data_IF_666294202933
#
_entry.id   IF_666294202933
#
_cell.length_a   1.000
_cell.length_b   1.000
_cell.length_c   1.000
_cell.angle_alpha   90.00
_cell.angle_beta   90.00
_cell.angle_gamma   90.00
#
_symmetry.space_group_name_H-M   'P 1'
#
loop_
_entity.id
_entity.type
_entity.pdbx_description
1 polymer ?
#
# COMPACT_ATOMS: atom_id res chain seq x y z
N UNK A 1 15.27 12.02 -16.16
CA UNK A 1 14.94 10.47 -15.86
C UNK A 1 15.85 10.46 -14.49
N UNK A 2 17.21 10.51 -14.98
CA UNK A 2 18.54 9.69 -14.27
C UNK A 2 18.44 10.56 -12.93
N UNK A 3 18.24 11.91 -12.83
CA UNK A 3 17.87 12.53 -11.43
C UNK A 3 16.64 12.06 -10.41
N UNK A 4 15.26 11.96 -10.98
CA UNK A 4 14.00 11.45 -10.66
C UNK A 4 14.72 9.66 -10.07
N UNK A 5 15.37 9.37 -10.80
CA UNK A 5 15.92 7.82 -10.16
C UNK A 5 16.48 7.83 -8.97
N UNK A 6 17.66 8.71 -8.78
CA UNK A 6 18.78 8.96 -8.03
C UNK A 6 17.90 9.51 -6.35
N UNK A 7 17.25 10.77 -6.76
CA UNK A 7 16.20 10.83 -5.67
C UNK A 7 15.61 10.03 -5.21
N UNK A 8 14.81 9.16 -6.06
CA UNK A 8 13.57 7.85 -5.49
C UNK A 8 14.77 7.35 -4.94
N UNK A 9 15.70 7.11 -5.17
CA UNK A 9 16.86 5.86 -4.68
C UNK A 9 17.29 6.33 -3.21
N UNK A 10 17.87 7.70 -3.03
CA UNK A 10 18.29 8.48 -1.68
C UNK A 10 17.03 8.46 -0.87
N UNK A 11 16.00 8.64 -1.21
CA UNK A 11 14.67 8.77 -0.31
C UNK A 11 14.64 7.26 0.01
N UNK A 12 13.95 6.24 -0.94
CA UNK A 12 14.14 5.00 -0.43
C UNK A 12 15.11 4.12 0.73
N UNK A 13 16.47 4.70 0.18
CA UNK A 13 17.18 4.13 1.11
C UNK A 13 17.44 4.85 2.43
N UNK A 14 16.88 5.85 3.10
CA UNK A 14 16.29 6.53 4.26
C UNK A 14 15.32 6.09 4.53
N UNK A 15 14.45 5.48 4.21
CA UNK A 15 12.96 5.04 4.99
C UNK A 15 13.04 4.53 6.22
N UNK A 16 12.61 4.55 7.26
CA UNK A 16 12.84 4.05 8.52
C UNK A 16 12.75 2.85 8.40
N UNK A 17 13.35 1.70 9.09
CA UNK A 17 13.19 0.32 9.15
C UNK A 17 12.21 -0.91 9.84
N UNK A 18 11.37 0.50 10.57
CA UNK A 18 10.35 -0.24 11.65
C UNK A 18 9.09 0.28 11.03
N UNK A 19 8.11 -0.50 10.79
CA UNK A 19 7.04 0.14 10.47
C UNK A 19 6.18 1.27 11.08
N UNK A 20 6.29 0.94 12.44
CA UNK A 20 6.00 2.30 13.23
C UNK A 20 6.73 3.61 12.81
N UNK A 21 8.01 3.46 12.32
CA UNK A 21 8.97 4.27 12.00
C UNK A 21 8.18 5.42 10.68
N UNK A 22 8.09 4.21 9.87
CA UNK A 22 7.54 4.24 8.65
C UNK A 22 6.13 5.10 8.40
N UNK A 23 5.03 4.96 9.84
CA UNK A 23 3.61 5.36 9.66
C UNK A 23 4.24 6.82 10.34
N UNK A 24 4.92 7.16 11.32
CA UNK A 24 5.26 8.57 11.41
C UNK A 24 5.49 9.48 11.14
N UNK A 25 6.71 9.32 9.97
CA UNK A 25 7.00 9.50 8.90
C UNK A 25 5.93 9.99 7.85
N UNK A 26 5.20 8.85 7.32
CA UNK A 26 3.70 9.27 6.58
C UNK A 26 2.97 9.81 7.20
N UNK A 27 2.26 10.21 8.25
CA UNK A 27 1.56 10.95 9.45
C UNK A 27 2.01 12.35 8.80
N UNK A 28 3.92 12.36 8.89
CA UNK A 28 4.11 13.88 8.94
C UNK A 28 3.71 14.25 7.50
N UNK A 29 4.36 13.88 6.57
CA UNK A 29 4.34 13.73 5.26
C UNK A 29 2.73 14.13 4.59
N UNK A 30 1.78 13.65 5.10
CA UNK A 30 0.50 13.48 4.64
C UNK A 30 0.35 15.12 5.28
N UNK A 31 0.76 15.69 6.79
CA UNK A 31 0.28 16.58 7.03
C UNK A 31 1.15 17.88 6.15
N UNK A 32 1.97 17.86 5.96
CA UNK A 32 3.22 18.59 4.85
C UNK A 32 2.43 18.76 3.73
N UNK A 33 1.77 17.41 3.07
CA UNK A 33 1.39 17.55 1.65
C UNK A 33 -0.13 18.33 1.85
N UNK A 34 -0.95 18.19 2.73
CA UNK A 34 -2.24 18.62 3.36
C UNK A 34 -1.94 20.08 3.46
N UNK A 35 -0.92 20.82 3.87
CA UNK A 35 -0.40 22.26 4.13
C UNK A 35 -0.37 22.96 2.81
N UNK A 36 0.63 22.12 1.67
CA UNK A 36 1.42 22.69 0.68
C UNK A 36 0.60 22.75 -0.74
N UNK A 37 -0.79 21.63 -0.95
CA UNK A 37 -1.46 21.39 -1.84
C UNK A 37 -3.17 21.91 -1.79
N UNK A 38 -3.36 22.84 -2.10
CA UNK A 38 -4.53 23.33 -2.14
C UNK A 38 -5.98 22.26 -2.86
N UNK A 39 -5.05 21.80 -4.08
CA UNK A 39 -6.37 20.67 -4.55
C UNK A 39 -6.25 19.40 -3.78
N UNK A 40 -5.03 19.16 -2.77
CA UNK A 40 -5.36 17.97 -2.28
C UNK A 40 -5.96 18.02 -1.17
N UNK A 41 -6.31 19.27 -0.54
CA UNK A 41 -7.03 19.86 0.50
C UNK A 41 -8.79 20.01 -0.18
N UNK A 42 -8.70 20.63 -1.19
CA UNK A 42 -9.99 20.34 -1.99
C UNK A 42 -10.35 18.81 -2.13
N UNK A 43 -9.75 17.87 -2.84
CA UNK A 43 -10.22 16.51 -3.11
C UNK A 43 -10.69 15.61 -1.77
N UNK A 44 -9.47 15.86 -1.24
CA UNK A 44 -9.75 14.88 0.37
C UNK A 44 -11.08 15.50 1.19
N UNK A 45 -11.66 16.69 0.60
CA UNK A 45 -12.27 17.59 1.69
C UNK A 45 -13.65 16.76 0.80
N UNK A 46 -13.71 16.89 -0.47
CA UNK A 46 -15.00 16.17 -1.65
C UNK A 46 -15.30 14.67 -1.33
N UNK A 47 -13.76 13.94 -1.24
CA UNK A 47 -14.13 12.42 -0.72
C UNK A 47 -14.82 12.23 0.56
N UNK A 48 -13.74 12.88 1.54
CA UNK A 48 -14.53 12.49 2.96
C UNK A 48 -16.57 13.52 2.99
N UNK A 49 -16.81 14.18 2.27
CA UNK A 49 -18.23 14.84 1.84
C UNK A 49 -19.15 13.68 1.57
N UNK A 50 -18.73 13.34 -0.37
CA UNK A 50 -19.43 12.30 -0.71
C UNK A 50 -19.54 10.96 0.74
N UNK A 51 -18.76 10.84 1.04
CA UNK A 51 -18.78 9.69 2.38
C UNK A 51 -19.57 9.71 3.38
N UNK A 52 -20.28 11.15 3.62
CA UNK A 52 -20.87 11.43 4.67
C UNK A 52 -19.83 11.47 5.97
N UNK A 53 -18.78 11.88 5.59
CA UNK A 53 -17.55 11.92 6.66
C UNK A 53 -17.64 13.03 7.16
N UNK A 54 -18.49 13.99 8.12
CA UNK A 54 -18.43 15.31 8.35
C UNK A 54 -17.75 15.71 9.73
N UNK A 55 -16.96 14.87 10.52
CA UNK A 55 -16.80 14.64 11.40
C UNK A 55 -15.22 15.52 11.66
N UNK A 56 -14.70 16.60 12.15
CA UNK A 56 -13.59 16.80 11.91
C UNK A 56 -12.33 16.24 12.76
N UNK A 57 -12.20 15.41 13.50
CA UNK A 57 -11.54 14.51 14.22
C UNK A 57 -11.09 13.11 13.03
N UNK A 58 -12.19 12.63 12.33
CA UNK A 58 -12.46 12.09 10.64
C UNK A 58 -11.24 12.90 9.95
N UNK A 59 -11.84 14.14 9.68
CA UNK A 59 -10.86 14.53 8.24
C UNK A 59 -9.40 14.72 9.18
N UNK A 60 -9.06 15.27 10.15
CA UNK A 60 -8.19 15.61 10.39
C UNK A 60 -6.63 13.95 10.28
N UNK A 61 -7.82 12.73 10.96
CA UNK A 61 -7.31 11.20 10.83
C UNK A 61 -6.66 11.24 8.99
N UNK A 62 -8.03 11.37 8.61
CA UNK A 62 -7.68 10.83 7.16
C UNK A 62 -6.74 11.63 6.35
N UNK A 63 -5.97 13.06 6.52
CA UNK A 63 -4.93 13.57 6.24
C UNK A 63 -3.51 12.57 6.55
N UNK A 64 -3.71 12.46 7.89
CA UNK A 64 -2.55 11.88 8.02
C UNK A 64 -2.28 10.37 7.29
N UNK A 65 -3.34 9.81 7.37
CA UNK A 65 -3.70 8.42 7.02
C UNK A 65 -3.32 7.95 5.75
N UNK A 66 -3.55 9.18 4.78
CA UNK A 66 -3.33 9.31 3.62
C UNK A 66 -1.55 9.25 2.99
N UNK A 67 -0.77 10.12 3.97
CA UNK A 67 0.77 9.86 3.90
C UNK A 67 1.08 8.46 4.73
N UNK A 68 0.65 7.94 5.81
CA UNK A 68 0.49 6.96 6.31
C UNK A 68 0.54 5.76 4.60
N UNK A 69 -0.22 5.60 4.13
CA UNK A 69 -0.54 4.53 3.05
C UNK A 69 0.42 4.43 2.23
N UNK A 70 0.41 5.58 1.87
CA UNK A 70 1.92 5.96 0.51
C UNK A 70 3.21 5.35 1.10
N UNK A 71 3.54 5.88 2.61
CA UNK A 71 5.04 5.51 2.92
C UNK A 71 4.98 3.93 3.79
N UNK A 72 3.91 3.50 4.16
CA UNK A 72 4.04 1.88 4.58
C UNK A 72 3.86 1.07 3.00
N UNK A 73 3.16 1.05 1.89
CA UNK A 73 3.52 0.62 0.68
C UNK A 73 4.92 0.51 0.15
N UNK A 74 5.68 1.72 0.38
CA UNK A 74 6.90 2.04 -0.16
C UNK A 74 7.66 1.10 0.69
N UNK A 75 7.43 0.72 2.31
CA UNK A 75 8.12 0.27 3.34
C UNK A 75 8.09 -1.35 2.95
N UNK A 76 6.72 -1.68 2.67
CA UNK A 76 6.41 -2.94 2.49
C UNK A 76 7.38 -3.54 0.74
N UNK A 77 7.34 -2.84 0.19
CA UNK A 77 8.25 -3.25 -1.30
C UNK A 77 9.64 -2.76 -1.58
N UNK A 78 10.06 -2.15 0.07
CA UNK A 78 11.58 -2.43 0.18
C UNK A 78 12.10 -3.52 1.59
N UNK A 79 11.05 -3.48 2.23
CA UNK A 79 12.34 -4.46 3.21
C UNK A 79 12.46 -5.74 2.70
N UNK A 80 13.10 -6.60 3.93
CA UNK A 80 13.24 -8.06 3.70
C UNK A 80 11.48 -8.79 3.55
N UNK A 81 11.56 -9.75 2.56
CA UNK A 81 9.75 -10.64 2.75
C UNK A 81 10.11 -10.66 3.85
N UNK A 82 10.33 -11.39 4.96
CA UNK A 82 10.44 -12.35 6.08
C UNK A 82 9.79 -11.00 7.03
N UNK A 83 10.79 -10.07 7.22
CA UNK A 83 10.21 -9.36 7.99
C UNK A 83 8.82 -8.74 7.63
N UNK A 84 8.11 -8.02 6.42
CA UNK A 84 6.97 -8.09 6.31
C UNK A 84 6.20 -8.38 6.60
N UNK A 85 6.49 -9.91 6.55
CA UNK A 85 4.96 -11.18 6.78
C UNK A 85 5.25 -10.84 8.53
N UNK A 86 6.31 -10.87 9.08
CA UNK A 86 6.18 -10.84 10.92
C UNK A 86 5.40 -9.83 11.22
N UNK A 87 5.10 -8.36 10.22
CA UNK A 87 3.84 -7.69 10.93
C UNK A 87 2.71 -7.95 10.69
N UNK A 88 2.71 -9.10 9.76
CA UNK A 88 1.04 -10.04 10.05
C UNK A 88 0.95 -10.18 11.14
N UNK A 89 -0.14 -9.88 12.34
CA UNK A 89 -0.84 -10.04 13.37
C UNK A 89 -1.70 -11.14 13.72
N UNK A 90 -2.93 -10.73 12.61
CA UNK A 90 -3.72 -11.80 12.60
C UNK A 90 -4.67 -11.68 11.32
N UNK A 91 -5.10 -13.09 10.90
CA UNK A 91 -5.71 -13.28 9.27
C UNK A 91 -7.04 -14.06 9.57
N UNK A 92 -8.42 -13.17 9.45
CA UNK A 92 -9.67 -13.69 9.92
C UNK A 92 -9.96 -14.08 8.71
N UNK A 93 -11.18 -15.41 8.59
CA UNK A 93 -11.73 -15.26 6.90
C UNK A 93 -10.86 -16.29 6.15
N UNK A 94 -9.94 -16.68 6.42
CA UNK A 94 -8.96 -17.74 5.18
C UNK A 94 -9.30 -19.05 5.06
N UNK A 95 -9.94 -19.56 6.34
CA UNK A 95 -10.52 -20.98 6.22
C UNK A 95 -11.69 -20.76 5.24
N UNK A 96 -12.39 -19.98 5.13
CA UNK A 96 -13.12 -19.45 3.74
C UNK A 96 -12.84 -19.95 2.15
N UNK A 97 -11.58 -19.16 2.15
CA UNK A 97 -10.62 -19.49 1.17
C UNK A 97 -10.00 -20.68 1.00
N UNK A 98 -9.10 -21.43 1.74
CA UNK A 98 -9.26 -22.87 1.95
C UNK A 98 -10.38 -23.90 1.36
N UNK A 99 -11.46 -23.49 1.65
CA UNK A 99 -12.74 -24.37 1.67
C UNK A 99 -12.79 -24.23 0.13
N UNK A 100 -13.27 -22.74 -0.33
CA UNK A 100 -13.34 -22.63 -1.92
C UNK A 100 -12.46 -23.39 -3.08
N UNK A 101 -11.33 -23.39 -2.14
CA UNK A 101 -10.10 -24.04 -2.76
C UNK A 101 -10.50 -25.34 -3.08
N UNK A 102 -10.46 -26.20 -2.44
CA UNK A 102 -10.75 -27.77 -2.30
C UNK A 102 -11.68 -28.23 -2.29
N UNK A 103 -13.04 -26.95 -3.29
CA UNK A 103 -13.80 -27.15 -4.09
C UNK A 103 -13.12 -27.39 -5.80
N UNK A 104 -11.72 -26.84 -5.95
CA UNK A 104 -11.63 -27.38 -7.47
C UNK A 104 -12.10 -26.09 -8.59
N UNK A 105 -12.52 -25.21 -7.88
CA UNK A 105 -12.59 -24.06 -8.43
C UNK A 105 -11.47 -22.75 -8.34
N UNK A 106 -11.56 -22.01 -9.30
CA UNK A 106 -10.89 -20.66 -9.61
C UNK A 106 -11.21 -19.67 -8.52
N UNK A 107 -10.22 -18.92 -7.72
CA UNK A 107 -10.66 -17.73 -6.69
C UNK A 107 -10.60 -16.50 -7.06
N UNK A 108 -11.43 -15.67 -7.33
CA UNK A 108 -11.40 -14.23 -7.34
C UNK A 108 -11.10 -13.68 -6.13
N UNK A 109 -10.22 -12.74 -6.30
CA UNK A 109 -10.27 -11.89 -4.40
C UNK A 109 -10.11 -10.20 -5.30
N UNK A 110 -11.44 -9.71 -4.63
CA UNK A 110 -11.64 -8.37 -4.50
C UNK A 110 -11.11 -7.45 -3.26
N UNK A 111 -10.37 -6.62 -3.43
CA UNK A 111 -9.15 -5.88 -2.71
C UNK A 111 -9.77 -4.50 -2.64
N UNK A 112 -9.83 -3.93 -1.37
CA UNK A 112 -10.53 -2.61 -1.71
C UNK A 112 -9.07 -2.00 -1.41
N UNK A 113 -8.81 -0.90 -1.51
CA UNK A 113 -7.51 0.17 -1.15
C UNK A 113 -7.85 0.42 0.40
N UNK A 114 -8.06 -0.35 1.25
CA UNK A 114 -7.78 0.40 2.71
C UNK A 114 -6.58 -0.48 3.32
N UNK A 115 -6.08 0.88 4.15
CA UNK A 115 -4.80 0.64 4.71
C UNK A 115 -3.98 -0.09 4.01
N UNK A 116 -2.90 -0.80 4.27
CA UNK A 116 -1.61 -0.97 3.92
C UNK A 116 -1.95 -2.32 2.64
N UNK A 117 -2.88 -2.38 1.85
CA UNK A 117 -3.69 -3.51 1.21
C UNK A 117 -2.45 -3.84 0.26
N UNK A 118 -1.26 -3.36 0.37
CA UNK A 118 -0.18 -4.08 -0.74
C UNK A 118 0.39 -5.60 -0.14
N UNK A 119 0.42 -5.29 0.93
CA UNK A 119 0.69 -6.72 2.08
C UNK A 119 -0.41 -7.79 1.31
N UNK A 120 -1.71 -7.95 1.47
CA UNK A 120 -2.55 -8.78 1.39
C UNK A 120 -2.14 -9.47 0.42
N UNK A 121 -2.01 -8.80 -0.87
CA UNK A 121 -1.41 -9.74 -2.38
C UNK A 121 -0.49 -10.72 -2.05
N UNK A 122 0.69 -10.28 -1.32
CA UNK A 122 1.91 -10.80 -0.67
C UNK A 122 1.68 -11.61 -0.37
N UNK A 123 0.62 -11.36 1.26
CA UNK A 123 0.57 -12.33 1.83
C UNK A 123 0.34 -13.51 1.46
N UNK A 124 -1.12 -13.47 0.84
CA UNK A 124 -1.86 -14.31 -0.21
C UNK A 124 -0.76 -15.24 -1.00
N UNK A 125 -0.26 -14.64 -1.78
CA UNK A 125 0.93 -15.12 -2.65
C UNK A 125 1.67 -16.25 -1.87
N UNK A 126 2.48 -16.17 -1.14
CA UNK A 126 3.21 -17.07 -0.09
C UNK A 126 2.41 -18.48 0.39
N UNK A 127 1.11 -18.21 0.07
CA UNK A 127 -0.08 -19.89 0.64
C UNK A 127 -0.38 -20.25 -1.01
N UNK A 128 -0.80 -19.19 -1.82
CA UNK A 128 -1.37 -19.74 -3.45
C UNK A 128 -0.52 -19.09 -4.21
N UNK A 129 -0.83 -19.56 -5.50
CA UNK A 129 -0.16 -18.83 -6.81
C UNK A 129 -1.33 -17.19 -7.28
N UNK A 130 -1.05 -16.18 -6.84
CA UNK A 130 -1.88 -15.15 -7.34
C UNK A 130 -1.77 -14.62 -8.57
N UNK A 131 -2.55 -14.13 -9.82
CA UNK A 131 -2.21 -13.54 -10.59
C UNK A 131 -2.75 -11.76 -10.27
N UNK A 132 -2.26 -11.01 -10.17
CA UNK A 132 -3.08 -9.49 -9.91
C UNK A 132 -3.21 -8.85 -10.87
N UNK A 133 -4.10 -8.15 -11.45
CA UNK A 133 -4.51 -7.17 -12.43
C UNK A 133 -3.67 -5.71 -12.09
N UNK A 134 -2.76 -5.67 -12.83
CA UNK A 134 -1.78 -4.36 -12.98
C UNK A 134 -1.58 -3.47 -14.12
N UNK A 135 -1.62 -2.30 -13.60
CA UNK A 135 -1.18 -1.04 -14.48
C UNK A 135 -0.58 -0.25 -14.58
N UNK A 136 1.22 -0.73 -14.86
CA UNK A 136 2.19 0.10 -14.64
C UNK A 136 1.39 1.67 -14.99
N UNK A 137 2.13 2.50 -13.79
CA UNK A 137 2.36 3.58 -14.08
C UNK A 137 3.26 4.37 -15.09
N UNK A 138 2.78 5.77 -15.38
CA UNK A 138 3.74 6.52 -16.58
C UNK A 138 4.60 6.50 -16.53
N UNK A 139 5.57 6.61 -15.04
CA UNK A 139 6.79 6.75 -15.04
C UNK A 139 7.11 5.39 -14.96
N UNK A 140 8.53 5.49 -16.36
CA UNK A 140 9.27 4.66 -16.01
C UNK A 140 10.21 3.83 -14.91
N UNK A 141 10.70 5.08 -14.13
CA UNK A 141 10.95 4.60 -12.96
C UNK A 141 10.03 3.68 -11.94
N UNK A 142 9.23 4.38 -11.69
CA UNK A 142 8.06 4.20 -10.60
C UNK A 142 7.71 2.78 -10.88
N UNK A 143 7.44 2.55 -12.50
CA UNK A 143 7.07 1.63 -12.88
C UNK A 143 8.31 0.03 -12.38
N UNK A 144 9.26 0.03 -12.69
CA UNK A 144 10.56 -0.83 -11.98
C UNK A 144 10.30 -1.25 -10.46
N UNK A 145 10.02 0.05 -10.01
CA UNK A 145 9.96 -0.28 -8.08
C UNK A 145 8.60 -1.01 -7.79
N UNK A 146 7.63 -0.46 -8.46
CA UNK A 146 6.26 -0.97 -8.10
C UNK A 146 6.10 -2.42 -8.65
N UNK A 147 6.46 -2.67 -9.81
CA UNK A 147 6.64 -4.20 -10.48
C UNK A 147 7.48 -4.75 -9.39
N UNK A 148 8.89 -4.46 -9.06
CA UNK A 148 9.81 -5.32 -8.14
C UNK A 148 9.10 -5.56 -6.89
N UNK A 149 8.45 -4.80 -6.08
CA UNK A 149 7.62 -4.65 -4.98
C UNK A 149 6.65 -5.65 -5.18
N UNK A 150 5.92 -5.75 -5.71
CA UNK A 150 4.60 -6.60 -6.16
C UNK A 150 4.75 -7.73 -6.66
N UNK A 151 5.63 -7.74 -7.43
CA UNK A 151 5.77 -9.55 -7.81
C UNK A 151 7.18 -10.32 -7.11
N UNK A 152 6.42 -10.52 -5.85
CA UNK A 152 7.20 -10.83 -5.16
C UNK A 152 6.75 -12.07 -4.37
N UNK A 153 7.40 -13.01 -3.24
CA UNK A 153 6.51 -14.89 -3.46
C UNK A 153 5.65 -15.14 -4.57
N UNK A 154 4.94 -15.62 -4.49
CA UNK A 154 4.16 -16.29 -5.64
C UNK A 154 2.79 -15.75 -6.35
N UNK A 155 3.58 -14.46 -6.58
CA UNK A 155 2.88 -13.03 -7.03
C UNK A 155 3.16 -13.13 -8.61
N UNK A 156 2.42 -12.99 -9.41
CA UNK A 156 2.59 -12.90 -10.99
C UNK A 156 1.77 -11.59 -11.28
N UNK A 157 2.39 -10.73 -12.31
CA UNK A 157 1.72 -9.34 -12.46
C UNK A 157 1.00 -9.68 -14.11
N UNK A 158 -0.06 -9.25 -14.20
CA UNK A 158 -0.55 -8.98 -15.75
C UNK A 158 -1.55 -7.64 -16.35
#
# INVERSE_FOLDING_TARGET
LRWQERLAQTLFAHLPRSLAGAQRLGWVLGWLWWLASPRYRADLAGTLATAGMTNPRLHRQAIGACGVQIVEALWVWQQPWPDVLDTVREVVGWEAVEAARGRGGGLLFLTPHLGCFEITSLWAGERLPITILYRPPRQPWLAKWLTAGRARGGVTLA
#
